data_IF_592693446343
#
_entry.id   IF_592693446343
#
_cell.length_a   1.000
_cell.length_b   1.000
_cell.length_c   1.000
_cell.angle_alpha   90.00
_cell.angle_beta   90.00
_cell.angle_gamma   90.00
#
_symmetry.space_group_name_H-M   'P 1'
#
loop_
_entity.id
_entity.type
_entity.pdbx_description
1 polymer ?
#
# COMPACT_ATOMS: atom_id res chain seq x y z
N UNK A 1 -9.35 -6.35 -10.18
CA UNK A 1 -8.42 -6.75 -9.38
C UNK A 1 -9.18 -7.25 -8.09
N UNK A 2 -8.14 -8.35 -7.63
CA UNK A 2 -8.43 -8.97 -6.11
C UNK A 2 -7.69 -7.98 -4.90
N UNK A 3 -8.29 -7.55 -3.62
CA UNK A 3 -7.58 -7.15 -2.76
C UNK A 3 -7.40 -8.25 -1.34
N UNK A 4 -6.32 -8.33 -0.94
CA UNK A 4 -6.63 -9.22 0.31
C UNK A 4 -6.64 -8.77 1.71
N UNK A 5 -8.18 -8.74 1.97
CA UNK A 5 -8.53 -8.30 3.02
C UNK A 5 -8.32 -8.90 4.56
N UNK A 6 -7.59 -8.42 5.80
CA UNK A 6 -6.91 -9.01 7.07
C UNK A 6 -7.73 -8.42 8.09
N UNK A 7 -8.22 -9.75 8.74
CA UNK A 7 -9.14 -8.99 9.96
C UNK A 7 -8.42 -9.68 11.05
N UNK A 8 -8.28 -9.05 11.92
CA UNK A 8 -7.74 -9.54 13.39
C UNK A 8 -8.33 -8.54 14.82
N UNK A 9 -9.03 -10.20 15.16
CA UNK A 9 -9.62 -9.84 16.62
C UNK A 9 -9.15 -10.05 18.24
N UNK A 10 -8.94 -9.36 18.78
CA UNK A 10 -8.43 -10.09 20.25
C UNK A 10 -9.30 -9.54 21.24
N UNK A 11 -9.98 -10.68 22.15
CA UNK A 11 -10.73 -10.60 23.49
C UNK A 11 -9.95 -10.67 24.62
N UNK A 12 -9.32 -9.82 25.40
CA UNK A 12 -8.76 -9.50 26.55
C UNK A 12 -9.71 -9.62 27.79
N UNK A 13 -9.09 -9.24 29.30
CA UNK A 13 -9.96 -8.68 29.80
C UNK A 13 -9.99 -7.23 30.18
N UNK A 14 -9.50 -6.22 29.08
CA UNK A 14 -9.48 -5.04 29.15
C UNK A 14 -10.68 -4.63 27.85
N UNK A 15 -10.60 -6.04 27.16
CA UNK A 15 -11.76 -5.77 26.01
C UNK A 15 -11.67 -5.95 25.13
N UNK A 16 -12.44 -6.04 23.89
CA UNK A 16 -12.14 -5.75 22.17
C UNK A 16 -11.08 -5.20 21.58
N UNK A 17 -10.49 -6.05 21.21
CA UNK A 17 -9.48 -5.24 20.16
C UNK A 17 -9.80 -5.67 18.72
N UNK A 18 -9.83 -4.73 17.75
CA UNK A 18 -10.17 -5.00 16.51
C UNK A 18 -9.19 -3.81 15.39
N UNK A 19 -8.62 -5.05 14.32
CA UNK A 19 -7.46 -4.70 13.33
C UNK A 19 -8.38 -4.89 11.53
N UNK A 20 -7.73 -4.15 11.21
CA UNK A 20 -8.44 -3.88 9.92
C UNK A 20 -7.01 -4.25 8.94
N UNK A 21 -7.15 -4.60 8.11
CA UNK A 21 -5.81 -4.52 7.17
C UNK A 21 -6.19 -4.85 5.47
N UNK A 22 -5.82 -4.23 4.49
CA UNK A 22 -5.51 -4.42 3.50
C UNK A 22 -4.31 -4.47 2.53
N UNK A 23 -4.51 -5.52 1.44
CA UNK A 23 -2.84 -5.49 0.54
C UNK A 23 -3.50 -5.09 -0.34
N UNK A 24 -3.13 -3.90 -0.92
CA UNK A 24 -3.40 -2.90 -2.30
C UNK A 24 -2.58 -3.08 -3.11
N UNK A 25 -2.86 -3.79 -4.41
CA UNK A 25 -1.80 -4.05 -5.72
C UNK A 25 -1.68 -2.38 -6.29
N UNK A 26 -0.71 -1.65 -6.52
CA UNK A 26 -0.50 -0.43 -6.68
C UNK A 26 0.45 0.00 -7.95
N UNK A 27 0.58 0.62 -8.79
CA UNK A 27 1.84 0.81 -9.91
C UNK A 27 2.62 2.18 -9.12
N UNK A 28 3.61 2.04 -9.04
CA UNK A 28 4.93 3.07 -8.79
C UNK A 28 5.68 3.23 -10.63
N UNK A 29 5.98 4.69 -10.68
CA UNK A 29 6.89 5.38 -11.51
C UNK A 29 7.88 6.01 -10.94
N UNK A 30 9.07 5.49 -11.53
CA UNK A 30 10.31 6.21 -10.62
C UNK A 30 10.62 7.65 -11.01
N UNK A 31 10.36 8.45 -10.02
CA UNK A 31 10.89 9.83 -10.26
C UNK A 31 11.99 10.51 -10.99
N UNK A 32 12.94 9.45 -10.27
CA UNK A 32 14.55 9.87 -11.12
C UNK A 32 14.90 9.01 -12.57
N UNK A 33 14.03 8.35 -12.78
CA UNK A 33 13.80 7.81 -14.30
C UNK A 33 13.48 8.62 -15.18
N UNK A 34 11.95 9.11 -14.23
CA UNK A 34 11.62 10.26 -15.17
C UNK A 34 12.61 11.50 -15.74
N UNK A 35 13.41 12.43 -14.42
CA UNK A 35 13.82 12.95 -14.21
C UNK A 35 15.40 13.38 -15.78
N UNK A 36 15.54 12.00 -15.75
CA UNK A 36 16.56 11.49 -16.47
C UNK A 36 16.62 11.05 -18.18
N UNK A 37 15.39 10.71 -18.09
CA UNK A 37 15.75 10.34 -19.39
C UNK A 37 14.05 11.23 -20.38
N UNK A 38 14.93 11.69 -21.94
CA UNK A 38 13.86 12.38 -22.14
C UNK A 38 12.45 11.62 -22.72
N UNK A 39 12.59 10.55 -22.85
CA UNK A 39 11.32 10.17 -23.46
C UNK A 39 10.14 8.96 -22.64
N UNK A 40 10.95 8.59 -21.83
CA UNK A 40 9.84 7.77 -20.74
C UNK A 40 10.91 7.58 -19.63
N UNK A 41 9.95 6.71 -18.39
CA UNK A 41 10.40 6.11 -17.14
C UNK A 41 10.38 4.56 -16.63
N UNK A 42 10.84 3.91 -16.27
CA UNK A 42 10.49 2.90 -15.89
C UNK A 42 9.17 3.01 -14.72
N UNK A 43 8.62 2.19 -14.60
CA UNK A 43 7.17 1.62 -13.67
C UNK A 43 7.01 0.22 -13.22
N UNK A 44 6.40 0.42 -12.08
CA UNK A 44 6.89 -1.37 -11.91
C UNK A 44 5.51 -1.90 -10.93
N UNK A 45 4.91 -2.89 -10.21
CA UNK A 45 3.87 -3.04 -9.83
C UNK A 45 4.55 -3.27 -8.37
N UNK A 46 3.70 -2.21 -7.20
CA UNK A 46 3.65 -1.94 -5.73
C UNK A 46 2.72 -2.64 -4.80
N UNK A 47 2.81 -2.98 -4.09
CA UNK A 47 2.02 -3.80 -2.51
C UNK A 47 1.83 -2.95 -1.84
N UNK A 48 1.03 -2.02 -1.62
CA UNK A 48 0.42 -1.01 -0.39
C UNK A 48 0.13 -2.20 0.71
N UNK A 49 0.59 -2.53 1.95
CA UNK A 49 0.40 -3.43 2.93
C UNK A 49 -0.09 -1.96 4.20
N UNK A 50 -1.42 -2.25 4.54
CA UNK A 50 -2.05 -1.60 5.48
C UNK A 50 -2.78 -2.32 6.47
N UNK A 51 -2.24 -2.09 7.88
CA UNK A 51 -2.79 -2.47 9.12
C UNK A 51 -3.59 -1.10 9.89
N UNK A 52 -4.18 -1.40 10.55
CA UNK A 52 -5.18 -0.11 11.33
C UNK A 52 -6.00 -0.77 12.79
N UNK A 53 -5.21 -0.16 13.99
CA UNK A 53 -6.30 -0.57 14.54
C UNK A 53 -7.09 1.08 15.32
N UNK A 54 -8.58 0.70 15.18
CA UNK A 54 -9.10 1.67 15.68
C UNK A 54 -10.84 1.16 16.32
N UNK A 55 -11.15 2.17 17.53
CA UNK A 55 -11.97 1.91 18.38
C UNK A 55 -13.61 2.11 17.15
N UNK A 56 -13.45 2.79 16.16
CA UNK A 56 -14.34 3.35 15.40
C UNK A 56 -14.33 1.68 14.31
N UNK A 57 -15.86 2.02 13.88
CA UNK A 57 -15.44 1.08 12.32
C UNK A 57 -14.88 1.66 10.80
N UNK A 58 -13.98 1.12 10.00
CA UNK A 58 -13.49 1.54 9.46
C UNK A 58 -13.58 0.58 7.90
N UNK A 59 -14.43 0.76 7.22
CA UNK A 59 -14.65 0.31 5.30
C UNK A 59 -13.05 -0.16 4.77
N UNK A 60 -13.36 -1.25 4.67
CA UNK A 60 -11.88 -1.60 3.97
C UNK A 60 -11.90 -0.58 2.84
N UNK A 61 -13.00 -0.62 1.82
CA UNK A 61 -12.81 0.00 1.02
C UNK A 61 -12.38 1.86 0.93
N UNK A 62 -12.05 2.09 1.99
CA UNK A 62 -11.81 3.44 2.62
C UNK A 62 -9.78 3.10 2.39
N UNK A 63 -9.80 2.39 2.96
CA UNK A 63 -8.36 1.49 3.21
C UNK A 63 -7.61 1.12 1.69
N UNK A 64 -8.48 0.83 0.66
CA UNK A 64 -7.89 0.02 -0.63
C UNK A 64 -8.28 2.25 -1.73
N UNK A 65 -9.20 2.94 -1.43
CA UNK A 65 -9.37 3.41 -2.07
C UNK A 65 -7.94 5.29 -1.60
N UNK A 66 -7.65 4.92 -0.32
CA UNK A 66 -6.63 5.02 -0.01
C UNK A 66 -4.83 5.30 -0.55
N UNK A 67 -5.01 4.06 -0.61
CA UNK A 67 -4.12 2.96 -1.01
C UNK A 67 -3.77 3.50 -2.67
N UNK A 68 -4.56 3.42 -3.47
CA UNK A 68 -5.07 3.83 -5.18
C UNK A 68 -4.83 5.03 -4.76
N UNK A 69 -5.01 6.07 -4.33
CA UNK A 69 -5.11 7.26 -4.44
C UNK A 69 -3.54 7.92 -4.29
N UNK A 70 -2.59 7.44 -3.71
CA UNK A 70 -1.65 8.00 -3.29
C UNK A 70 -0.62 7.22 -3.97
N UNK A 71 -0.75 6.05 -4.88
CA UNK A 71 0.30 5.64 -6.05
C UNK A 71 -0.08 6.35 -7.38
N UNK A 72 0.99 6.02 -8.29
CA UNK A 72 1.49 6.89 -9.12
C UNK A 72 0.02 6.08 -10.18
N UNK A 73 -0.77 5.05 -10.29
CA UNK A 73 -1.82 4.89 -10.52
C UNK A 73 -2.10 3.57 -9.98
N UNK A 74 -3.51 3.51 -10.20
CA UNK A 74 -4.08 1.82 -9.55
C UNK A 74 -4.03 1.05 -10.70
N UNK A 75 -4.16 -0.55 -10.35
CA UNK A 75 -3.99 -1.29 -11.23
C UNK A 75 -5.53 -2.10 -11.56
N UNK A 76 -5.44 -2.15 -12.74
CA UNK A 76 -7.23 -2.51 -13.33
C UNK A 76 -7.17 -3.93 -13.84
N UNK A 77 -8.04 -4.64 -13.68
CA UNK A 77 -8.07 -6.16 -14.31
C UNK A 77 -8.08 -5.90 -15.70
N UNK A 78 -8.91 -5.32 -16.20
CA UNK A 78 -9.01 -4.88 -17.70
C UNK A 78 -9.32 -3.25 -18.14
N UNK A 79 -8.43 -3.55 -19.16
CA UNK A 79 -8.14 -2.28 -19.84
C UNK A 79 -8.88 -2.26 -21.18
N UNK A 80 -9.06 -1.52 -21.98
CA UNK A 80 -9.26 -0.67 -23.29
C UNK A 80 -7.98 -0.05 -23.41
N UNK A 81 -7.70 0.08 -25.35
CA UNK A 81 -6.59 0.90 -25.46
C UNK A 81 -6.55 2.12 -24.87
N UNK A 82 -7.91 2.44 -25.21
CA UNK A 82 -8.07 4.48 -24.47
C UNK A 82 -7.58 4.64 -23.40
N UNK A 83 -7.96 3.39 -22.38
CA UNK A 83 -8.12 2.91 -20.82
C UNK A 83 -6.27 3.04 -20.83
N UNK A 84 -5.62 1.72 -21.69
CA UNK A 84 -4.25 2.11 -21.15
C UNK A 84 -3.57 2.99 -20.98
N UNK A 85 -3.72 4.15 -22.37
CA UNK A 85 -3.45 5.23 -22.47
C UNK A 85 -3.24 6.17 -21.37
N UNK A 86 -4.17 6.28 -20.80
CA UNK A 86 -5.06 7.17 -19.81
C UNK A 86 -4.09 7.00 -18.51
N UNK A 87 -4.41 5.73 -17.58
CA UNK A 87 -3.41 5.01 -17.03
C UNK A 87 -1.96 4.95 -17.26
N UNK A 88 -1.42 5.25 -18.32
CA UNK A 88 0.22 4.96 -18.59
C UNK A 88 0.44 6.26 -18.30
N UNK A 89 -0.72 7.66 -19.27
CA UNK A 89 0.04 8.85 -18.93
C UNK A 89 -0.43 9.74 -17.29
N UNK A 90 -1.12 9.01 -17.03
CA UNK A 90 -1.57 9.18 -15.50
C UNK A 90 -0.37 8.88 -14.46
N UNK A 91 0.02 8.07 -14.86
CA UNK A 91 1.47 7.04 -13.90
C UNK A 91 2.76 8.22 -14.33
N UNK A 92 2.99 8.36 -15.35
CA UNK A 92 4.04 9.23 -16.09
C UNK A 92 3.63 10.65 -15.23
N UNK A 93 2.22 11.27 -14.99
CA UNK A 93 2.24 12.85 -14.61
C UNK A 93 2.26 12.73 -13.35
N UNK A 94 2.51 11.48 -12.41
CA UNK A 94 1.99 11.20 -10.80
C UNK A 94 3.17 10.33 -10.62
N UNK A 95 4.41 10.68 -10.93
CA UNK A 95 6.33 9.65 -10.68
C UNK A 95 5.70 9.60 -8.94
N UNK A 96 6.31 8.61 -8.51
CA UNK A 96 5.99 8.10 -7.17
C UNK A 96 7.05 7.27 -6.67
N UNK A 97 8.16 7.32 -5.30
CA UNK A 97 8.32 6.15 -4.84
C UNK A 97 7.81 5.72 -3.90
N UNK A 98 8.19 4.61 -3.79
CA UNK A 98 7.79 3.77 -2.33
C UNK A 98 7.35 4.23 -1.16
N UNK A 99 8.34 4.99 -0.82
CA UNK A 99 8.55 6.11 0.93
C UNK A 99 7.30 7.51 0.68
N UNK A 100 7.34 8.03 -0.87
CA UNK A 100 6.13 8.76 -1.11
C UNK A 100 4.62 8.18 -0.97
N UNK A 101 4.57 7.19 -1.45
CA UNK A 101 3.57 6.47 -0.98
C UNK A 101 3.48 6.02 0.70
N UNK A 102 4.02 5.35 0.86
CA UNK A 102 3.81 5.10 2.23
C UNK A 102 3.68 6.65 3.07
N UNK A 103 4.61 7.45 2.73
CA UNK A 103 4.29 9.07 3.40
C UNK A 103 2.81 9.24 3.58
N UNK A 104 2.32 9.21 2.10
CA UNK A 104 0.94 9.95 1.69
C UNK A 104 -0.03 8.90 2.53
N UNK A 105 -0.09 8.05 2.44
CA UNK A 105 -1.06 7.10 3.29
C UNK A 105 -0.65 7.08 5.05
N UNK A 106 0.32 7.12 5.67
CA UNK A 106 0.84 7.66 6.64
C UNK A 106 0.25 8.90 7.36
N UNK A 107 -0.01 9.96 6.33
CA UNK A 107 -0.19 11.41 6.83
C UNK A 107 -1.81 11.57 6.66
N UNK A 108 -2.55 10.90 6.15
CA UNK A 108 -4.17 10.45 6.25
C UNK A 108 -4.54 10.03 7.31
N UNK A 109 -3.55 8.78 7.94
CA UNK A 109 -3.78 8.41 9.32
C UNK A 109 -3.44 9.25 9.74
N UNK A 110 -2.63 10.03 10.51
CA UNK A 110 -1.73 11.17 11.87
C UNK A 110 -3.23 11.89 11.44
N UNK A 111 -3.72 12.58 10.55
CA UNK A 111 -5.15 13.41 10.47
C UNK A 111 -6.37 13.01 11.12
N UNK A 112 -6.65 11.41 11.42
CA UNK A 112 -7.28 10.54 11.67
C UNK A 112 -7.53 10.79 13.29
N UNK A 113 -8.61 10.93 14.07
CA UNK A 113 -8.71 10.78 15.86
C UNK A 113 -9.42 9.40 15.88
N UNK A 114 -9.60 8.61 15.26
CA UNK A 114 -10.52 7.36 15.00
C UNK A 114 -9.53 6.20 14.88
N UNK A 115 -7.78 6.61 14.17
CA UNK A 115 -7.10 5.64 14.33
C UNK A 115 -6.29 5.51 15.43
N UNK A 116 -6.27 4.51 16.34
CA UNK A 116 -5.74 4.61 17.25
C UNK A 116 -3.91 4.12 17.00
N UNK A 117 -3.86 3.06 16.05
CA UNK A 117 -2.72 2.59 15.53
C UNK A 117 -2.70 2.03 13.85
N UNK A 118 -1.82 2.31 13.32
CA UNK A 118 -1.00 2.11 11.81
C UNK A 118 0.28 1.39 11.81
N UNK A 119 0.00 0.66 10.91
CA UNK A 119 1.35 0.48 9.80
C UNK A 119 0.97 0.24 8.62
N UNK A 120 2.07 0.43 7.70
CA UNK A 120 1.70 1.18 6.52
C UNK A 120 2.81 0.62 6.28
N UNK A 121 3.07 -0.91 5.46
CA UNK A 121 4.54 -1.05 4.03
C UNK A 121 4.30 -0.87 2.72
N UNK A 122 4.77 -0.58 1.87
CA UNK A 122 4.72 -0.47 0.46
C UNK A 122 6.11 -1.43 -0.10
N UNK A 123 5.86 -1.81 -0.91
CA UNK A 123 6.92 -2.78 -1.64
C UNK A 123 6.58 -2.90 -2.74
N UNK A 124 7.90 -3.24 -3.62
CA UNK A 124 8.11 -3.10 -5.07
C UNK A 124 9.36 -3.81 -5.92
N UNK A 125 8.93 -4.42 -6.50
CA UNK A 125 9.99 -5.17 -7.27
C UNK A 125 10.19 -3.77 -8.79
N UNK A 126 11.94 -3.35 -8.51
CA UNK A 126 11.93 -2.69 -9.13
C UNK A 126 12.49 -3.43 -10.95
N UNK A 127 11.95 -2.65 -12.27
CA UNK A 127 11.97 -3.42 -12.89
C UNK A 127 13.03 -3.48 -13.62
N UNK A 128 14.10 -2.28 -13.63
CA UNK A 128 15.50 -2.35 -14.01
C UNK A 128 16.34 -2.64 -13.05
N UNK A 129 15.99 -2.80 -11.67
CA UNK A 129 17.32 -3.47 -10.96
C UNK A 129 16.99 -4.55 -10.36
N UNK A 130 18.51 -5.47 -9.78
CA UNK A 130 17.91 -6.82 -9.32
C UNK A 130 17.31 -7.06 -7.60
N UNK A 131 16.92 -5.90 -7.15
CA UNK A 131 16.43 -5.52 -5.89
C UNK A 131 14.96 -5.31 -5.70
N UNK A 132 14.75 -5.47 -4.72
CA UNK A 132 12.94 -5.00 -4.24
C UNK A 132 13.57 -3.57 -3.48
N UNK A 133 12.09 -2.43 -3.36
CA UNK A 133 12.47 -1.22 -2.78
C UNK A 133 11.10 -1.15 -1.86
N UNK A 134 11.13 -0.87 -0.69
CA UNK A 134 10.41 -1.04 0.57
C UNK A 134 10.31 0.23 1.41
N UNK A 135 9.17 0.57 1.76
CA UNK A 135 9.00 1.48 2.78
C UNK A 135 8.56 0.85 3.61
N UNK A 136 8.22 1.45 5.49
CA UNK A 136 7.35 1.00 6.46
C UNK A 136 7.46 2.44 7.36
N UNK A 137 6.27 2.89 7.75
CA UNK A 137 5.95 3.68 8.42
C UNK A 137 4.88 3.21 9.70
N UNK A 138 4.99 3.48 10.64
CA UNK A 138 4.33 3.12 12.03
C UNK A 138 3.62 4.42 12.64
N UNK A 139 2.35 4.44 13.21
CA UNK A 139 2.20 5.39 13.98
C UNK A 139 1.04 5.63 14.84
N UNK A 140 0.27 5.94 15.44
CA UNK A 140 -0.67 6.29 16.75
C UNK A 140 -0.62 6.72 17.70
N UNK A 141 -1.62 6.42 18.69
CA UNK A 141 -1.67 6.88 19.78
C UNK A 141 -1.10 6.43 21.25
N UNK A 142 -0.84 4.99 20.50
CA UNK A 142 -0.48 4.08 21.82
C UNK A 142 1.47 3.04 21.20
N UNK A 143 2.25 3.99 21.32
CA UNK A 143 3.15 3.22 20.54
C UNK A 143 3.91 2.42 21.22
N UNK A 144 3.66 1.59 22.31
CA UNK A 144 4.05 0.72 23.29
C UNK A 144 3.70 -0.68 23.52
N UNK A 145 3.16 -1.05 22.90
CA UNK A 145 2.46 -2.35 22.62
C UNK A 145 2.22 -3.83 21.50
N UNK A 146 2.87 -3.05 20.76
CA UNK A 146 2.54 -4.04 19.12
C UNK A 146 3.87 -4.46 18.56
N UNK A 147 4.80 -4.13 18.91
CA UNK A 147 6.14 -4.62 17.95
C UNK A 147 6.31 -6.51 17.84
N UNK A 148 5.39 -7.01 18.27
CA UNK A 148 5.86 -8.11 17.97
C UNK A 148 4.69 -9.14 18.02
N UNK A 149 3.76 -9.12 17.09
CA UNK A 149 2.88 -9.61 16.35
C UNK A 149 2.97 -9.39 14.91
N UNK A 150 3.91 -8.74 14.04
CA UNK A 150 3.15 -8.62 12.27
C UNK A 150 4.22 -10.00 12.15
N UNK A 151 4.34 -11.05 11.69
CA UNK A 151 4.67 -12.17 10.87
C UNK A 151 4.45 -11.63 9.50
N UNK A 152 5.67 -11.65 8.57
CA UNK A 152 4.69 -11.23 7.30
C UNK A 152 4.53 -12.32 6.22
N UNK A 153 3.13 -12.51 6.08
CA UNK A 153 2.96 -13.37 5.39
C UNK A 153 3.60 -14.44 4.42
N UNK A 154 3.94 -15.21 5.08
CA UNK A 154 4.97 -16.23 3.86
C UNK A 154 4.50 -16.12 2.18
N UNK A 155 5.29 -16.12 1.68
CA UNK A 155 5.47 -15.97 0.27
C UNK A 155 4.49 -16.72 -0.40
N UNK A 156 3.91 -18.16 0.18
CA UNK A 156 3.81 -19.30 -0.28
C UNK A 156 2.70 -19.30 -0.72
N UNK A 157 1.90 -18.50 -1.36
CA UNK A 157 0.64 -18.26 -2.62
C UNK A 157 1.06 -18.18 -3.75
N UNK A 158 2.21 -17.82 -4.71
CA UNK A 158 2.04 -18.05 -6.24
C UNK A 158 2.98 -18.59 -6.58
N UNK A 159 3.25 -20.22 -5.76
CA UNK A 159 3.41 -20.99 -6.89
C UNK A 159 2.93 -21.29 -8.37
N UNK A 160 2.79 -20.47 -9.59
CA UNK A 160 2.55 -20.80 -10.52
C UNK A 160 3.02 -22.02 -10.79
N UNK A 161 2.98 -23.27 -11.19
CA UNK A 161 3.04 -24.00 -12.53
C UNK A 161 2.75 -23.63 -13.71
N UNK A 162 4.02 -23.39 -14.35
CA UNK A 162 3.67 -22.97 -15.95
C UNK A 162 4.66 -24.36 -16.84
#
# INVERSE_FOLDING_TARGET
VSYAAIFDGELDRDGFRFRIGARVPITTLCPCSKELCDKSAHSQRAIVEIDVLSPSFIWLEELIDLAEKAASAPVYSLLKRPDEKFVTEQAYSNPRFVEDVAREVAQRFHSRRDIAEFHVTVSSEESIHNHSAFATIEGGIGRNAFAQHFSPLADDAYSTNF
#
